data_IF_358533733600
#
_entry.id   IF_358533733600
#
_cell.length_a   1.000
_cell.length_b   1.000
_cell.length_c   1.000
_cell.angle_alpha   90.00
_cell.angle_beta   90.00
_cell.angle_gamma   90.00
#
_symmetry.space_group_name_H-M   'P 1'
#
loop_
_entity.id
_entity.type
_entity.pdbx_description
1 polymer ?
#
# COMPACT_ATOMS: atom_id res chain seq x y z
N UNK A 1 -5.43 13.30 21.78
CA UNK A 1 -5.45 11.55 21.48
C UNK A 1 -5.80 11.79 19.97
N UNK A 2 -6.15 12.90 19.51
CA UNK A 2 -5.85 13.22 17.42
C UNK A 2 -5.04 13.64 17.12
N UNK A 3 -3.99 13.63 17.71
CA UNK A 3 -2.66 13.68 16.74
C UNK A 3 -1.84 12.31 16.67
N UNK A 4 -2.31 11.41 17.55
CA UNK A 4 -1.93 10.02 17.75
C UNK A 4 -2.71 9.74 16.30
N UNK A 5 -4.33 9.47 16.26
CA UNK A 5 -4.69 9.27 14.87
C UNK A 5 -4.36 9.86 13.76
N UNK A 6 -4.18 10.90 13.38
CA UNK A 6 -3.76 11.37 12.41
C UNK A 6 -2.46 10.59 11.96
N UNK A 7 -1.17 10.89 13.29
CA UNK A 7 0.12 10.11 12.71
C UNK A 7 0.21 8.35 12.16
N UNK A 8 -0.78 7.09 12.99
CA UNK A 8 -1.19 6.49 12.29
C UNK A 8 -1.73 6.14 11.34
N UNK A 9 -2.47 7.02 10.55
CA UNK A 9 -3.35 6.92 9.18
C UNK A 9 -1.88 7.41 8.03
N UNK A 10 -1.49 8.59 8.54
CA UNK A 10 0.02 8.74 7.54
C UNK A 10 1.09 7.84 7.32
N UNK A 11 1.41 7.33 8.81
CA UNK A 11 2.09 6.67 8.41
C UNK A 11 1.71 4.77 7.55
N UNK A 12 0.57 5.04 7.77
CA UNK A 12 0.17 3.38 7.08
C UNK A 12 -0.13 3.80 5.43
N UNK A 13 -0.16 5.45 5.14
CA UNK A 13 -0.71 5.65 3.83
C UNK A 13 1.08 5.85 3.32
N UNK A 14 2.43 5.42 4.23
CA UNK A 14 3.74 5.93 3.28
C UNK A 14 3.76 4.26 3.24
N UNK A 15 3.79 3.13 4.47
CA UNK A 15 4.00 1.96 3.86
C UNK A 15 2.69 1.17 2.65
N UNK A 16 1.76 2.13 2.71
CA UNK A 16 0.95 1.36 1.52
C UNK A 16 1.89 1.96 -0.32
N UNK A 17 2.44 3.09 -0.11
CA UNK A 17 2.68 3.61 -0.95
C UNK A 17 4.42 2.64 -1.52
N UNK A 18 4.80 2.86 -0.31
CA UNK A 18 6.57 2.05 -0.08
C UNK A 18 5.70 0.22 -0.81
N UNK A 19 4.67 -0.26 -0.32
CA UNK A 19 4.24 -1.37 -0.90
C UNK A 19 3.97 -1.48 -2.51
N UNK A 20 3.65 -0.49 -2.87
CA UNK A 20 3.16 -0.05 -4.33
C UNK A 20 4.34 -0.09 -5.50
N UNK A 21 5.21 0.99 -4.86
CA UNK A 21 6.69 1.10 -5.60
C UNK A 21 7.13 -0.40 -5.39
N UNK A 22 7.58 -1.15 -4.08
CA UNK A 22 8.11 -2.33 -4.09
C UNK A 22 7.37 -3.44 -5.36
N UNK A 23 6.41 -4.04 -5.34
CA UNK A 23 5.79 -4.67 -6.37
C UNK A 23 5.47 -4.18 -7.65
N UNK A 24 5.17 -3.11 -7.88
CA UNK A 24 5.90 -2.48 -9.10
C UNK A 24 7.41 -2.61 -9.65
N UNK A 25 8.27 -2.58 -8.84
CA UNK A 25 9.73 -2.70 -9.24
C UNK A 25 9.89 -4.20 -9.31
N UNK A 26 9.12 -4.79 -8.19
CA UNK A 26 9.77 -6.38 -8.47
C UNK A 26 9.09 -7.05 -9.66
N UNK A 27 7.62 -6.36 -10.05
CA UNK A 27 7.24 -6.76 -11.79
C UNK A 27 8.11 -6.43 -13.14
N UNK A 28 8.62 -4.97 -12.42
CA UNK A 28 9.78 -4.62 -13.42
C UNK A 28 10.84 -6.06 -13.71
N UNK A 29 11.56 -5.83 -12.76
CA UNK A 29 12.83 -6.92 -13.04
C UNK A 29 12.67 -8.60 -13.38
N UNK A 30 10.75 -8.67 -12.95
CA UNK A 30 10.87 -10.02 -13.64
C UNK A 30 10.31 -10.11 -15.28
N UNK A 31 9.57 -8.39 -15.87
CA UNK A 31 8.86 -8.81 -17.12
C UNK A 31 9.57 -7.67 -18.48
N UNK A 32 10.70 -6.91 -18.09
CA UNK A 32 11.66 -6.02 -18.59
C UNK A 32 12.94 -6.35 -19.07
N UNK A 33 13.35 -7.41 -18.57
CA UNK A 33 14.60 -8.35 -18.69
C UNK A 33 14.41 -8.64 -20.36
N UNK A 34 15.88 -7.87 -20.88
CA UNK A 34 16.41 -7.60 -22.12
C UNK A 34 17.86 -7.70 -21.57
N UNK A 35 18.36 -8.43 -22.86
CA UNK A 35 19.73 -8.23 -23.36
C UNK A 35 20.24 -8.85 -24.75
N UNK A 36 20.93 -7.45 -25.73
CA UNK A 36 20.97 -8.35 -26.85
C UNK A 36 22.53 -8.50 -27.28
N UNK A 37 22.31 -9.25 -28.53
CA UNK A 37 23.20 -10.09 -29.11
C UNK A 37 24.80 -9.47 -29.51
N UNK A 38 24.06 -7.84 -29.80
CA UNK A 38 25.25 -7.27 -30.21
C UNK A 38 25.64 -5.77 -29.78
N UNK A 39 25.13 -5.41 -28.44
CA UNK A 39 24.85 -4.12 -27.67
C UNK A 39 24.67 -4.26 -26.63
N UNK A 40 25.77 -3.88 -26.00
CA UNK A 40 25.50 -4.05 -24.27
C UNK A 40 24.63 -3.14 -23.87
N UNK A 41 24.77 -1.98 -24.67
CA UNK A 41 24.21 -0.85 -24.04
C UNK A 41 22.78 -0.35 -24.29
N UNK A 42 22.19 -1.48 -24.67
CA UNK A 42 20.56 -1.74 -24.93
C UNK A 42 20.23 -2.87 -23.55
N UNK A 43 21.08 -3.49 -23.06
CA UNK A 43 21.24 -4.08 -21.78
C UNK A 43 20.14 -3.70 -20.42
N UNK A 44 19.02 -4.80 -20.36
CA UNK A 44 18.59 -4.29 -19.40
C UNK A 44 17.67 -5.55 -18.64
N UNK A 45 18.89 -5.49 -17.00
CA UNK A 45 18.48 -6.36 -15.79
C UNK A 45 19.21 -7.54 -16.31
N UNK A 46 19.99 -7.34 -17.50
CA UNK A 46 21.33 -8.47 -17.58
C UNK A 46 22.43 -7.71 -16.44
N UNK A 47 23.04 -9.16 -15.78
CA UNK A 47 24.34 -8.83 -15.16
C UNK A 47 25.76 -9.74 -15.77
N UNK A 48 25.02 -10.95 -16.06
CA UNK A 48 26.21 -12.02 -16.92
C UNK A 48 25.85 -12.23 -17.92
N UNK A 49 26.70 -13.17 -18.48
CA UNK A 49 26.47 -13.89 -20.04
C UNK A 49 25.41 -15.01 -19.82
N UNK A 50 24.66 -15.09 -20.32
CA UNK A 50 23.65 -15.80 -20.64
C UNK A 50 22.22 -15.53 -19.88
N UNK A 51 20.98 -15.97 -20.51
CA UNK A 51 19.88 -15.87 -20.26
C UNK A 51 19.03 -16.47 -19.06
N UNK A 52 19.90 -17.91 -18.82
CA UNK A 52 19.37 -18.59 -17.53
C UNK A 52 19.80 -17.81 -16.44
N UNK A 53 20.96 -17.21 -16.31
CA UNK A 53 21.21 -16.94 -14.68
C UNK A 53 20.90 -15.24 -14.93
N UNK A 54 20.69 -14.65 -15.60
CA UNK A 54 19.80 -13.08 -15.33
C UNK A 54 18.75 -14.01 -14.84
N UNK A 55 17.81 -14.57 -15.65
CA UNK A 55 16.41 -15.16 -14.98
C UNK A 55 16.35 -15.16 -13.53
N UNK A 56 17.28 -16.22 -13.14
CA UNK A 56 17.44 -16.47 -11.49
C UNK A 56 17.52 -15.25 -11.07
N UNK A 57 18.26 -14.37 -11.50
CA UNK A 57 18.91 -13.18 -10.73
C UNK A 57 17.92 -12.40 -10.46
N UNK A 58 17.49 -12.29 -11.80
CA UNK A 58 15.90 -11.02 -12.13
C UNK A 58 14.65 -11.81 -10.50
N UNK A 59 15.02 -13.06 -10.89
CA UNK A 59 13.45 -14.21 -9.85
C UNK A 59 13.77 -13.63 -8.47
N UNK A 60 15.08 -13.35 -8.26
CA UNK A 60 15.75 -13.29 -6.24
C UNK A 60 14.93 -11.97 -5.97
N UNK A 61 15.69 -10.81 -7.30
CA UNK A 61 15.27 -9.54 -7.29
C UNK A 61 13.38 -9.64 -7.07
N UNK A 62 12.76 -9.89 -8.03
CA UNK A 62 11.02 -9.92 -7.81
C UNK A 62 11.11 -10.31 -6.66
N UNK A 63 11.41 -11.88 -6.34
CA UNK A 63 11.11 -12.00 -4.87
C UNK A 63 11.12 -10.99 -3.90
N UNK A 64 12.21 -10.77 -3.45
CA UNK A 64 12.92 -9.87 -2.57
C UNK A 64 11.75 -8.40 -2.80
N UNK A 65 11.69 -7.84 -3.39
CA UNK A 65 10.53 -7.02 -3.39
C UNK A 65 9.21 -7.44 -3.29
N UNK A 66 8.36 -8.15 -3.89
CA UNK A 66 7.42 -8.80 -3.45
C UNK A 66 7.16 -9.12 -1.71
N UNK A 67 8.51 -9.76 -1.19
CA UNK A 67 8.42 -9.93 0.31
C UNK A 67 8.17 -7.98 1.11
N UNK A 68 9.22 -7.42 0.64
CA UNK A 68 9.07 -6.14 1.06
C UNK A 68 8.28 -5.50 0.76
N UNK A 69 7.41 -5.87 -0.34
CA UNK A 69 6.08 -4.75 -0.14
C UNK A 69 5.02 -5.77 0.54
N UNK A 70 4.78 -7.13 0.69
CA UNK A 70 3.69 -7.49 1.21
C UNK A 70 3.97 -7.21 2.80
N UNK A 71 5.09 -7.11 3.36
CA UNK A 71 5.38 -7.17 4.43
C UNK A 71 4.69 -5.78 5.10
N UNK A 72 5.66 -4.71 4.44
CA UNK A 72 4.63 -3.30 4.04
C UNK A 72 3.50 -3.27 4.07
N UNK A 73 2.71 -3.72 3.38
CA UNK A 73 1.30 -3.58 3.27
C UNK A 73 0.62 -3.98 4.07
N UNK A 74 1.12 -5.27 5.37
CA UNK A 74 0.32 -6.31 5.90
C UNK A 74 0.69 -5.06 7.09
N UNK A 75 1.71 -4.51 7.25
CA UNK A 75 2.14 -3.16 8.53
C UNK A 75 0.94 -2.04 8.51
N UNK A 76 0.66 -2.11 7.10
CA UNK A 76 -0.06 -1.36 6.80
C UNK A 76 -1.63 -1.32 6.99
N UNK A 77 -1.93 -2.58 6.97
CA UNK A 77 -3.46 -2.94 7.01
C UNK A 77 -3.50 -3.04 8.96
N UNK A 78 -2.36 -3.44 9.25
CA UNK A 78 -2.74 -3.70 11.06
C UNK A 78 -2.66 -2.45 11.40
N UNK A 79 -1.69 -1.30 11.21
CA UNK A 79 -1.96 0.19 11.48
C UNK A 79 -3.84 0.61 11.41
N UNK A 80 -4.47 0.52 10.59
CA UNK A 80 -5.60 1.18 9.68
C UNK A 80 -6.42 0.38 10.94
N UNK A 81 -6.39 -0.93 11.05
CA UNK A 81 -6.84 -2.03 12.22
C UNK A 81 -7.31 -1.47 13.56
N UNK A 82 -5.54 -0.72 13.57
CA UNK A 82 -5.73 -0.65 15.09
C UNK A 82 -6.25 0.70 15.62
N UNK A 83 -5.91 1.73 14.01
CA UNK A 83 -6.93 3.09 13.78
C UNK A 83 -8.63 3.32 13.97
N UNK A 84 -8.90 1.38 13.41
CA UNK A 84 -10.48 1.47 13.67
C UNK A 84 -10.79 1.23 14.85
N UNK A 85 -10.38 0.42 15.74
CA UNK A 85 -10.56 0.50 17.04
C UNK A 85 -10.34 1.42 18.21
N UNK A 86 -9.44 2.67 17.74
CA UNK A 86 -9.35 3.73 18.62
C UNK A 86 -10.47 4.81 18.45
N UNK A 87 -10.91 4.83 17.31
CA UNK A 87 -11.95 5.55 16.88
C UNK A 87 -13.17 5.57 17.58
N UNK A 88 -13.04 6.47 18.37
CA UNK A 88 -14.70 6.57 19.16
C UNK A 88 -15.69 6.91 18.09
N UNK A 89 -16.75 6.22 18.26
CA UNK A 89 -17.99 5.90 17.96
C UNK A 89 -18.07 7.94 18.09
N UNK A 90 -18.74 8.24 17.26
CA UNK A 90 -19.39 9.88 17.23
C UNK A 90 -20.46 9.63 17.81
N UNK A 91 -20.81 10.28 18.72
CA UNK A 91 -22.79 10.20 19.53
C UNK A 91 -22.97 11.67 18.39
N UNK A 92 -22.87 12.22 18.08
CA UNK A 92 -23.29 13.37 17.23
C UNK A 92 -23.62 12.86 16.34
N UNK A 93 -23.60 11.86 15.66
CA UNK A 93 -24.70 11.17 14.49
C UNK A 93 -26.18 10.99 14.85
N UNK A 94 -26.21 9.83 15.90
CA UNK A 94 -27.31 9.98 16.86
C UNK A 94 -27.77 11.12 16.96
N UNK A 95 -27.32 11.76 17.85
CA UNK A 95 -27.68 13.27 18.26
C UNK A 95 -28.78 14.08 16.80
N UNK A 96 -28.10 14.45 16.16
CA UNK A 96 -28.05 14.53 14.88
C UNK A 96 -29.63 14.30 14.37
N UNK A 97 -29.37 12.87 14.42
CA UNK A 97 -31.12 12.30 13.78
C UNK A 97 -32.12 12.22 14.84
N UNK A 98 -31.48 12.26 15.96
CA UNK A 98 -32.85 12.72 17.19
C UNK A 98 -33.03 13.90 17.07
N UNK A 99 -32.19 14.78 16.73
CA UNK A 99 -32.23 16.30 16.65
C UNK A 99 -33.83 16.99 15.30
N UNK A 100 -33.21 15.57 14.57
CA UNK A 100 -34.18 16.25 13.16
C UNK A 100 -34.87 15.43 13.13
N UNK A 101 -35.33 14.49 14.04
CA UNK A 101 -36.37 14.14 14.24
C UNK A 101 -37.49 15.22 15.08
N UNK A 102 -37.47 15.56 15.94
CA UNK A 102 -37.60 16.31 16.95
C UNK A 102 -38.26 17.70 16.21
N UNK A 103 -37.27 18.23 14.90
CA UNK A 103 -37.57 19.75 14.65
C UNK A 103 -39.20 19.29 13.46
N UNK A 104 -38.85 18.05 13.00
CA UNK A 104 -39.99 17.31 11.98
C UNK A 104 -41.14 17.07 13.07
N UNK A 105 -41.04 16.63 14.21
CA UNK A 105 -42.64 16.61 14.62
C UNK A 105 -42.93 18.17 15.50
N UNK A 106 -42.38 18.87 15.75
CA UNK A 106 -42.79 20.83 15.86
C UNK A 106 -43.30 21.33 14.53
N UNK A 107 -43.04 21.03 13.58
CA UNK A 107 -43.47 21.53 12.10
C UNK A 107 -44.93 20.93 11.77
N UNK A 108 -45.37 20.03 12.34
CA UNK A 108 -46.55 19.30 12.30
C UNK A 108 -47.25 19.62 12.97
N UNK A 109 -47.22 19.97 14.23
CA UNK A 109 -48.22 20.65 15.09
C UNK A 109 -48.75 22.04 14.64
#
# INVERSE_FOLDING_TARGET
MEGIRKGIVAFSCILLLASAVCFWKGFDYKNNYYQSEHYSSLDKYAYVGGDAYNYIINGTYFTGFMVLGSSAALGAIMLISVWLIICPKDDDSEVALAGGLSAVEEEKA
#
